data_IF_523171305513
#
_entry.id   IF_523171305513
#
_cell.length_a   1.000
_cell.length_b   1.000
_cell.length_c   1.000
_cell.angle_alpha   90.00
_cell.angle_beta   90.00
_cell.angle_gamma   90.00
#
_symmetry.space_group_name_H-M   'P 1'
#
loop_
_entity.id
_entity.type
_entity.pdbx_description
1 polymer ?
#
# COMPACT_ATOMS: atom_id res chain seq x y z
N UNK A 1 -2.31 13.30 27.39
CA UNK A 1 -2.60 12.43 27.03
C UNK A 1 -1.43 11.35 26.31
N UNK A 2 -0.76 10.17 26.20
CA UNK A 2 0.18 9.25 25.92
C UNK A 2 -0.46 8.03 24.75
N UNK A 3 -0.30 8.02 23.70
CA UNK A 3 -0.56 7.27 22.71
C UNK A 3 1.18 6.20 22.14
N UNK A 4 1.02 4.80 22.49
CA UNK A 4 1.92 4.15 21.95
C UNK A 4 1.66 4.09 20.63
N UNK A 5 2.73 3.44 19.68
CA UNK A 5 2.39 3.54 18.51
C UNK A 5 3.45 2.61 17.77
N UNK A 6 3.32 1.62 16.79
CA UNK A 6 3.86 0.94 15.96
C UNK A 6 3.88 0.68 14.41
N UNK A 7 4.55 1.35 13.83
CA UNK A 7 4.63 1.17 12.63
C UNK A 7 5.71 -0.30 12.29
N UNK A 8 5.54 -0.25 11.22
CA UNK A 8 5.91 -2.16 10.93
C UNK A 8 7.13 -1.72 9.49
N UNK A 9 6.55 -0.73 8.44
CA UNK A 9 7.54 -0.38 7.78
C UNK A 9 7.14 0.95 6.51
N UNK A 10 7.47 1.80 5.51
CA UNK A 10 7.30 2.76 5.21
C UNK A 10 5.75 3.25 4.91
N UNK A 11 5.06 2.36 4.43
CA UNK A 11 3.95 2.94 4.29
C UNK A 11 2.90 3.01 6.13
N UNK A 12 2.78 1.99 6.61
CA UNK A 12 2.72 2.49 8.24
C UNK A 12 3.35 3.72 8.83
N UNK A 13 4.61 4.05 8.79
CA UNK A 13 4.82 5.06 9.02
C UNK A 13 4.06 6.79 7.81
N UNK A 14 4.05 6.48 6.70
CA UNK A 14 3.54 7.46 6.69
C UNK A 14 1.83 7.75 7.23
N UNK A 15 1.27 6.68 7.09
CA UNK A 15 -0.40 6.80 7.75
C UNK A 15 -0.16 7.01 9.71
N UNK A 16 1.08 6.69 10.30
CA UNK A 16 1.43 7.05 11.46
C UNK A 16 2.00 8.63 11.41
N UNK A 17 2.27 9.11 10.78
CA UNK A 17 2.27 10.50 10.57
C UNK A 17 1.21 11.38 10.21
N UNK A 18 0.60 11.20 9.37
CA UNK A 18 -1.04 11.81 8.84
C UNK A 18 -1.78 11.77 9.97
N UNK A 19 -1.43 10.45 10.97
CA UNK A 19 -2.81 10.30 12.17
C UNK A 19 -2.29 11.31 12.97
N UNK A 20 -1.14 11.69 13.65
CA UNK A 20 -0.34 12.10 14.55
C UNK A 20 -0.86 13.63 14.30
N UNK A 21 -0.86 14.28 13.04
CA UNK A 21 -0.77 15.27 12.66
C UNK A 21 -2.30 15.53 12.81
N UNK A 22 -3.43 14.81 12.42
CA UNK A 22 -4.76 15.16 12.58
C UNK A 22 -4.65 14.95 14.07
N UNK A 23 -4.49 13.96 15.13
CA UNK A 23 -4.58 14.11 16.44
C UNK A 23 -4.03 15.61 16.86
N UNK A 24 -2.95 15.71 16.83
CA UNK A 24 -2.27 16.82 17.48
C UNK A 24 -3.02 18.62 17.02
N UNK A 25 -3.70 18.70 15.49
CA UNK A 25 -4.68 19.40 15.37
C UNK A 25 -5.26 20.35 16.56
N UNK A 26 -5.89 19.37 17.49
CA UNK A 26 -6.90 19.25 18.61
C UNK A 26 -6.64 18.96 19.57
N UNK A 27 -5.35 18.50 19.84
CA UNK A 27 -4.42 18.24 21.12
C UNK A 27 -3.03 18.07 21.02
N UNK A 28 -2.21 19.47 21.07
CA UNK A 28 -1.16 19.88 20.44
C UNK A 28 0.21 19.10 22.24
N UNK A 29 -0.58 19.09 23.21
CA UNK A 29 0.05 18.60 24.18
C UNK A 29 0.19 16.30 24.29
N UNK A 30 -0.18 16.43 23.34
CA UNK A 30 -0.80 14.59 23.13
C UNK A 30 0.96 14.18 23.14
N UNK A 31 1.53 12.85 23.80
CA UNK A 31 2.44 12.22 23.60
C UNK A 31 2.92 11.58 22.84
N UNK A 32 3.47 10.77 21.71
CA UNK A 32 3.27 10.03 21.02
C UNK A 32 4.59 9.13 20.75
N UNK A 33 4.64 7.71 20.64
CA UNK A 33 6.10 7.06 21.50
C UNK A 33 5.81 5.48 20.66
N UNK A 34 7.21 4.77 20.73
CA UNK A 34 7.05 3.91 20.14
C UNK A 34 7.87 3.01 19.27
N UNK A 35 7.34 2.67 18.04
CA UNK A 35 8.32 2.79 16.82
C UNK A 35 7.79 3.02 15.32
N UNK A 36 8.58 4.20 14.76
CA UNK A 36 8.00 4.62 13.72
C UNK A 36 9.27 5.22 13.09
N UNK A 37 8.87 5.87 11.86
CA UNK A 37 10.14 6.09 10.26
C UNK A 37 10.22 7.58 10.44
N UNK A 38 10.40 8.36 9.72
CA UNK A 38 10.81 9.86 9.51
C UNK A 38 9.51 10.60 9.33
N UNK A 39 8.72 10.06 8.90
CA UNK A 39 7.15 10.91 8.68
C UNK A 39 6.54 10.80 10.22
N UNK A 40 6.55 9.82 10.76
CA UNK A 40 5.85 9.73 12.20
C UNK A 40 7.21 10.78 13.08
N UNK A 41 8.18 10.67 13.09
CA UNK A 41 9.15 11.65 14.02
C UNK A 41 9.00 13.01 13.44
N UNK A 42 8.48 12.84 11.78
CA UNK A 42 8.50 14.81 11.74
C UNK A 42 7.36 15.30 12.52
N UNK A 43 6.03 14.42 12.09
CA UNK A 43 4.76 14.80 13.42
C UNK A 43 5.05 14.92 14.55
N UNK A 44 6.60 14.71 15.48
CA UNK A 44 7.15 14.61 16.49
C UNK A 44 7.11 13.53 17.57
N UNK A 45 7.02 12.54 16.97
CA UNK A 45 6.85 10.91 17.45
C UNK A 45 8.12 10.78 18.21
N UNK A 46 8.24 9.79 19.05
CA UNK A 46 9.36 9.69 19.58
C UNK A 46 10.02 8.22 19.42
N UNK A 47 10.90 8.01 18.66
CA UNK A 47 10.98 6.45 18.33
C UNK A 47 11.63 5.61 19.07
N UNK A 48 11.50 4.25 19.85
CA UNK A 48 12.43 4.35 20.97
C UNK A 48 13.56 3.08 20.44
N UNK A 49 12.84 2.83 19.09
CA UNK A 49 14.23 1.92 18.03
C UNK A 49 13.62 2.34 16.64
N UNK A 50 14.43 2.48 15.52
CA UNK A 50 15.02 2.55 13.81
C UNK A 50 13.70 1.75 13.41
N UNK A 51 12.98 2.32 12.50
CA UNK A 51 11.79 1.52 11.86
C UNK A 51 12.31 0.57 11.30
N UNK A 52 13.40 0.56 10.93
CA UNK A 52 14.29 -0.48 10.10
C UNK A 52 14.80 -1.71 10.94
N UNK A 53 14.69 -2.02 11.99
CA UNK A 53 14.33 -3.14 13.24
C UNK A 53 13.63 -4.37 13.25
N UNK A 54 12.28 -3.22 12.54
CA UNK A 54 10.67 -3.99 11.29
C UNK A 54 10.58 -4.18 9.94
N UNK A 55 11.46 -3.64 9.22
CA UNK A 55 11.41 -3.78 8.04
C UNK A 55 11.80 -5.23 7.39
N UNK A 56 11.86 -6.15 7.50
CA UNK A 56 13.14 -7.30 7.81
C UNK A 56 12.36 -7.86 6.83
N UNK A 57 12.44 -7.92 5.49
CA UNK A 57 11.61 -8.71 4.32
C UNK A 57 12.20 -9.58 3.66
N UNK A 58 11.66 -10.88 3.44
CA UNK A 58 11.79 -12.21 3.44
C UNK A 58 11.56 -12.86 4.41
N UNK A 59 11.14 -14.58 3.43
CA UNK A 59 10.98 -15.28 4.69
C UNK A 59 12.78 -15.86 5.51
N UNK A 60 13.95 -16.16 5.04
CA UNK A 60 15.11 -16.61 5.36
C UNK A 60 15.67 -15.55 5.83
N UNK A 61 15.20 -14.11 6.02
CA UNK A 61 15.66 -12.80 6.66
C UNK A 61 15.21 -12.82 7.70
N UNK A 62 13.62 -12.97 7.96
CA UNK A 62 12.77 -13.17 9.08
C UNK A 62 12.95 -13.91 10.08
N UNK A 63 13.60 -14.89 9.31
CA UNK A 63 13.84 -16.42 10.26
C UNK A 63 15.23 -15.76 11.11
N UNK A 64 16.40 -15.24 10.49
CA UNK A 64 17.78 -14.70 11.07
C UNK A 64 17.68 -13.86 12.07
N UNK A 65 16.13 -12.84 12.02
CA UNK A 65 16.06 -11.69 12.62
C UNK A 65 14.83 -12.16 14.00
N UNK A 66 14.42 -12.98 13.66
CA UNK A 66 12.85 -13.24 14.83
C UNK A 66 13.39 -13.31 15.96
N UNK A 67 14.67 -13.79 16.20
CA UNK A 67 15.24 -13.42 17.78
C UNK A 67 15.54 -11.96 18.38
N UNK A 68 15.54 -10.81 17.17
CA UNK A 68 15.45 -9.83 17.38
C UNK A 68 14.47 -9.33 17.64
N UNK A 69 13.53 -9.60 16.83
CA UNK A 69 12.33 -9.00 16.66
C UNK A 69 11.48 -9.44 18.02
N UNK A 70 11.41 -10.68 18.32
CA UNK A 70 11.06 -11.36 19.72
C UNK A 70 11.50 -10.37 20.59
N UNK A 71 12.94 -10.30 21.42
CA UNK A 71 13.14 -9.38 21.76
C UNK A 71 12.82 -7.88 21.91
N UNK A 72 12.65 -7.35 20.75
CA UNK A 72 12.55 -5.94 20.49
C UNK A 72 10.57 -5.72 20.98
N UNK A 73 9.75 -6.36 20.66
CA UNK A 73 8.51 -6.75 21.29
C UNK A 73 8.21 -6.97 22.48
N UNK A 74 9.33 -8.09 23.14
CA UNK A 74 8.80 -7.89 24.75
C UNK A 74 9.59 -6.56 25.59
N UNK A 75 9.92 -6.26 25.16
CA UNK A 75 10.85 -4.81 25.35
C UNK A 75 9.95 -3.69 25.65
N UNK A 76 9.38 -3.60 24.34
CA UNK A 76 8.07 -2.87 24.43
C UNK A 76 6.80 -3.00 24.76
N UNK A 77 6.60 -4.49 24.95
CA UNK A 77 5.50 -4.83 26.53
C UNK A 77 5.92 -4.48 27.42
N UNK A 78 7.17 -4.47 28.11
CA UNK A 78 7.79 -4.77 29.27
C UNK A 78 7.19 -2.87 29.05
N UNK A 79 7.88 -2.20 28.46
CA UNK A 79 7.69 -0.76 29.18
C UNK A 79 6.79 -0.21 28.93
N UNK A 80 5.37 -0.47 27.77
CA UNK A 80 4.30 0.07 27.96
C UNK A 80 3.39 -0.41 29.26
N UNK A 81 4.12 -1.91 29.60
CA UNK A 81 3.25 -2.43 30.72
C UNK A 81 4.01 -1.51 32.31
N UNK A 82 5.11 -1.17 32.20
CA UNK A 82 5.32 -0.32 33.10
C UNK A 82 5.12 1.32 33.06
N UNK A 83 4.85 1.48 31.84
CA UNK A 83 4.16 3.07 31.70
C UNK A 83 3.57 2.81 30.75
N UNK A 84 2.18 2.86 31.22
CA UNK A 84 0.96 2.54 30.70
C UNK A 84 -0.08 3.88 29.77
N UNK A 85 0.27 3.64 28.31
CA UNK A 85 0.15 4.74 27.63
C UNK A 85 -1.71 4.73 28.00
N UNK A 86 -2.42 5.67 27.63
CA UNK A 86 -3.80 5.93 27.55
C UNK A 86 -4.38 4.99 26.22
N UNK A 87 -3.77 4.61 25.06
CA UNK A 87 -3.96 3.89 24.15
C UNK A 87 -2.75 3.52 23.03
N UNK A 88 -2.88 2.39 22.60
CA UNK A 88 -1.69 1.38 21.62
C UNK A 88 -2.41 1.20 20.61
N UNK A 89 -1.77 1.75 18.98
CA UNK A 89 -2.33 1.64 18.17
C UNK A 89 -0.95 1.14 17.25
N UNK A 90 -1.38 -0.30 16.72
CA UNK A 90 -0.88 -1.00 15.78
C UNK A 90 -0.58 -0.73 14.49
N UNK A 91 0.14 -0.09 13.85
CA UNK A 91 0.25 0.49 12.12
C UNK A 91 0.77 -0.77 11.34
N UNK A 92 -0.58 -1.67 10.76
CA UNK A 92 0.32 -2.93 9.93
C UNK A 92 1.10 -4.18 10.56
N UNK A 93 2.15 -4.71 10.27
CA UNK A 93 3.01 -5.60 10.56
C UNK A 93 2.37 -6.20 11.43
N UNK A 94 1.28 -7.10 11.34
CA UNK A 94 0.08 -7.85 12.27
C UNK A 94 0.81 -9.21 12.79
N UNK A 95 1.92 -9.39 12.31
CA UNK A 95 2.41 -10.72 12.87
C UNK A 95 3.61 -10.11 14.10
N UNK A 96 3.88 -8.51 14.27
CA UNK A 96 4.18 -7.89 15.17
C UNK A 96 3.49 -7.48 16.48
N UNK A 97 2.66 -6.56 15.63
CA UNK A 97 1.77 -6.08 16.41
C UNK A 97 0.40 -6.36 17.08
N UNK A 98 -0.29 -7.49 16.54
CA UNK A 98 -1.15 -8.56 16.89
C UNK A 98 -1.02 -9.04 18.42
N UNK A 99 0.15 -9.43 18.16
CA UNK A 99 0.88 -9.88 19.62
C UNK A 99 1.34 -9.44 21.05
N UNK A 100 1.62 -7.74 20.45
CA UNK A 100 2.14 -6.75 21.63
C UNK A 100 0.38 -6.59 21.78
N UNK A 101 -0.84 -6.16 21.24
CA UNK A 101 -1.88 -5.82 21.38
C UNK A 101 -2.06 -6.64 22.20
N UNK A 102 -2.42 -8.03 21.94
CA UNK A 102 -2.92 -8.55 22.83
C UNK A 102 -2.73 -9.03 24.20
N UNK A 103 -1.47 -8.52 24.73
CA UNK A 103 -0.70 -8.24 25.66
C UNK A 103 -1.03 -7.21 26.64
N UNK A 104 -1.38 -6.18 25.65
CA UNK A 104 -1.86 -4.88 26.54
C UNK A 104 -3.15 -4.56 27.02
N UNK A 105 -3.87 -5.12 25.62
CA UNK A 105 -5.38 -4.67 25.93
C UNK A 105 -5.37 -5.93 27.25
N UNK A 106 -5.01 -7.34 27.49
CA UNK A 106 -5.35 -8.34 28.50
C UNK A 106 -4.88 -7.56 29.81
N UNK A 107 -3.62 -6.19 30.05
CA UNK A 107 -3.50 -5.58 30.47
C UNK A 107 -4.69 -4.18 30.81
N UNK A 108 -5.85 -4.41 30.57
CA UNK A 108 -6.62 -2.95 30.48
C UNK A 108 -6.45 -1.98 29.78
N UNK A 109 -5.33 -1.92 28.22
CA UNK A 109 -4.93 -1.17 27.96
C UNK A 109 -5.65 -0.82 26.44
N UNK A 110 -6.48 0.41 26.27
CA UNK A 110 -7.46 -0.39 24.92
C UNK A 110 -6.31 -0.17 23.87
N UNK A 111 -6.85 -0.77 22.86
CA UNK A 111 -5.78 -1.53 21.55
C UNK A 111 -6.49 -0.75 20.60
N UNK A 112 -6.13 -0.11 19.15
CA UNK A 112 -6.49 -0.02 18.11
C UNK A 112 -5.60 -0.25 17.26
N UNK A 113 -6.12 -1.33 15.92
CA UNK A 113 -5.13 -1.73 14.71
C UNK A 113 -5.46 -1.33 13.92
N UNK A 114 -4.42 -0.48 13.06
CA UNK A 114 -4.48 0.22 11.94
C UNK A 114 -3.95 -0.31 10.59
N UNK A 115 -4.89 -0.37 9.33
CA UNK A 115 -4.58 -1.33 8.45
C UNK A 115 -4.70 -2.64 8.65
N UNK A 116 -5.77 -2.91 7.68
CA UNK A 116 -5.99 -4.33 8.30
C UNK A 116 -5.47 -5.67 7.74
N UNK A 117 -4.71 -6.49 8.21
CA UNK A 117 -4.30 -7.81 7.41
C UNK A 117 -5.24 -8.06 6.45
N UNK A 118 -4.78 -8.73 5.56
CA UNK A 118 -5.69 -9.42 4.59
C UNK A 118 -5.65 -10.73 4.44
N UNK A 119 -6.60 -10.53 5.81
CA UNK A 119 -7.17 -12.17 6.42
C UNK A 119 -8.17 -12.38 5.62
N UNK A 120 -9.22 -11.20 5.22
CA UNK A 120 -10.13 -11.91 3.81
C UNK A 120 -9.50 -12.87 2.89
N UNK A 121 -8.66 -12.39 2.66
CA UNK A 121 -7.96 -13.43 1.17
C UNK A 121 -7.39 -14.66 1.78
N UNK A 122 -7.49 -15.36 2.76
CA UNK A 122 -6.95 -16.76 2.95
C UNK A 122 -6.66 -16.84 4.51
N UNK A 123 -7.37 -16.12 5.70
CA UNK A 123 -6.43 -16.35 7.09
C UNK A 123 -7.71 -16.71 8.08
N UNK A 124 -8.67 -16.90 7.37
CA UNK A 124 -9.51 -16.96 8.66
C UNK A 124 -9.75 -17.35 10.17
N UNK A 125 -8.63 -18.21 10.38
CA UNK A 125 -8.18 -19.11 11.54
C UNK A 125 -7.34 -17.22 12.66
N UNK A 126 -6.81 -16.71 11.90
CA UNK A 126 -6.33 -15.12 12.23
C UNK A 126 -7.97 -14.20 12.93
N UNK A 127 -8.30 -14.57 12.35
CA UNK A 127 -10.15 -13.75 12.72
C UNK A 127 -10.28 -13.60 14.71
N UNK A 128 -9.60 -15.01 15.11
CA UNK A 128 -10.06 -14.92 16.86
C UNK A 128 -8.49 -14.04 17.36
N UNK A 129 -7.51 -14.15 17.18
CA UNK A 129 -6.18 -13.26 17.27
C UNK A 129 -6.97 -11.99 16.65
N UNK A 130 -7.19 -11.52 15.89
CA UNK A 130 -7.55 -9.94 15.97
C UNK A 130 -8.89 -9.59 16.60
N UNK A 131 -9.72 -10.35 17.09
CA UNK A 131 -10.97 -10.10 18.11
C UNK A 131 -10.58 -9.68 19.03
N UNK A 132 -9.32 -10.78 19.64
CA UNK A 132 -8.74 -10.76 21.04
C UNK A 132 -7.10 -9.41 21.20
N UNK A 133 -7.16 -9.00 20.28
CA UNK A 133 -5.64 -8.18 19.98
C UNK A 133 -6.38 -6.88 20.22
N UNK A 134 -7.03 -6.52 19.11
CA UNK A 134 -7.83 -4.92 19.01
C UNK A 134 -9.03 -4.72 19.65
N UNK A 135 -9.60 -3.55 19.94
CA UNK A 135 -11.02 -2.91 20.59
C UNK A 135 -11.20 -2.39 19.36
N UNK A 136 -10.34 -2.08 18.27
CA UNK A 136 -10.80 -1.27 17.33
C UNK A 136 -10.23 -1.61 15.69
N UNK A 137 -10.65 -1.71 14.87
CA UNK A 137 -10.06 -2.16 13.64
C UNK A 137 -10.22 -1.06 12.57
N UNK A 138 -9.01 0.02 12.15
CA UNK A 138 -9.42 0.71 11.03
C UNK A 138 -9.13 0.28 9.67
N UNK A 139 -9.58 0.58 9.14
CA UNK A 139 -9.75 -0.01 7.53
C UNK A 139 -9.28 1.20 6.49
N UNK A 140 -8.71 0.57 5.18
CA UNK A 140 -8.70 1.59 4.39
C UNK A 140 -9.59 1.67 3.00
N UNK A 141 -10.24 0.18 2.60
CA UNK A 141 -10.88 -0.31 1.83
C UNK A 141 -12.49 -0.31 2.75
N UNK A 142 -13.68 -0.29 1.85
CA UNK A 142 -15.19 -0.57 2.55
C UNK A 142 -15.13 -2.13 2.21
N UNK A 143 -14.89 -3.09 1.65
CA UNK A 143 -14.63 -4.59 2.01
C UNK A 143 -14.13 -5.10 2.75
N UNK A 144 -12.79 -4.64 3.21
CA UNK A 144 -12.58 -4.78 4.84
C UNK A 144 -12.92 -4.89 5.53
N UNK A 145 -14.00 -3.47 6.01
CA UNK A 145 -14.91 -3.16 7.14
C UNK A 145 -15.73 -4.07 7.26
N UNK A 146 -16.75 -4.38 5.77
CA UNK A 146 -17.86 -5.23 5.75
C UNK A 146 -17.72 -6.60 5.76
N UNK A 147 -16.24 -7.03 6.11
CA UNK A 147 -15.66 -8.84 6.46
C UNK A 147 -15.43 -8.57 8.08
N UNK A 148 -15.03 -7.65 8.77
CA UNK A 148 -14.70 -7.74 9.98
C UNK A 148 -16.42 -7.36 10.94
N UNK A 149 -17.09 -6.62 10.09
CA UNK A 149 -18.58 -6.22 10.37
C UNK A 149 -19.65 -7.93 11.02
N UNK A 150 -19.11 -8.49 9.75
CA UNK A 150 -19.76 -10.06 9.36
C UNK A 150 -19.39 -10.56 10.70
N UNK A 151 -17.82 -10.46 11.05
CA UNK A 151 -17.63 -11.73 12.12
C UNK A 151 -17.74 -10.85 13.52
N UNK A 152 -18.59 -9.96 14.14
CA UNK A 152 -18.80 -8.90 14.93
C UNK A 152 -17.34 -8.34 15.70
N UNK A 153 -16.74 -7.86 14.91
CA UNK A 153 -15.22 -7.49 14.99
C UNK A 153 -15.39 -5.73 15.17
N UNK A 154 -15.33 -4.93 15.90
CA UNK A 154 -15.23 -3.46 16.07
C UNK A 154 -14.76 -3.31 14.92
N UNK A 155 -14.83 -2.09 14.00
CA UNK A 155 -14.43 -1.91 13.05
C UNK A 155 -14.66 -0.12 12.55
N UNK A 156 -14.03 0.74 11.69
CA UNK A 156 -14.10 1.78 11.22
C UNK A 156 -13.72 1.92 10.26
N UNK A 157 -14.42 2.36 8.96
CA UNK A 157 -13.95 2.39 7.61
C UNK A 157 -13.63 3.95 7.55
N UNK A 158 -12.28 4.03 7.62
CA UNK A 158 -11.75 5.59 7.37
C UNK A 158 -11.49 6.22 6.28
N UNK A 159 -11.15 5.13 4.90
CA UNK A 159 -10.98 5.58 3.88
C UNK A 159 -9.48 5.29 3.90
N UNK A 160 -8.82 5.92 2.36
CA UNK A 160 -7.55 5.54 2.12
C UNK A 160 -7.01 7.26 2.04
N UNK A 161 -5.72 7.55 3.37
CA UNK A 161 -5.30 8.92 2.93
C UNK A 161 -4.71 9.43 1.60
N UNK A 162 -4.54 8.30 0.39
CA UNK A 162 -3.96 9.00 -0.95
C UNK A 162 -5.04 9.33 -1.56
N UNK A 163 -6.15 8.95 -1.45
CA UNK A 163 -7.33 9.05 -1.67
C UNK A 163 -7.80 10.74 -1.68
N UNK A 164 -7.62 11.09 -0.48
CA UNK A 164 -7.35 12.17 -0.10
C UNK A 164 -6.70 13.48 -0.59
N UNK A 165 -5.22 13.12 -0.45
CA UNK A 165 -3.86 13.93 -1.10
C UNK A 165 -3.99 13.68 -2.91
N UNK A 166 -4.63 13.05 -3.50
CA UNK A 166 -4.42 12.76 -4.89
C UNK A 166 -5.57 13.62 -5.53
N UNK A 167 -5.45 14.76 -6.31
CA UNK A 167 -6.69 15.10 -7.05
C UNK A 167 -7.39 14.60 -7.66
N UNK A 168 -8.43 15.16 -7.79
CA UNK A 168 -9.43 14.26 -8.83
C UNK A 168 -9.09 14.25 -10.07
N UNK A 169 -8.65 15.22 -10.43
CA UNK A 169 -8.09 15.99 -11.74
C UNK A 169 -6.67 15.66 -11.92
N UNK A 170 -6.43 15.59 -13.15
CA UNK A 170 -4.88 15.00 -13.72
C UNK A 170 -4.23 15.75 -14.65
N UNK A 171 -3.33 16.51 -14.68
CA UNK A 171 -3.04 17.12 -16.45
C UNK A 171 -2.00 16.67 -16.73
N UNK A 172 -1.78 15.27 -17.80
CA UNK A 172 -0.88 15.41 -18.10
C UNK A 172 0.03 15.83 -18.75
N UNK A 173 -0.70 16.74 -19.77
CA UNK A 173 0.22 17.82 -20.33
C UNK A 173 1.34 18.49 -19.16
N UNK A 174 1.19 19.09 -18.03
CA UNK A 174 1.93 20.23 -17.35
C UNK A 174 2.85 18.46 -16.36
N UNK A 175 2.42 17.24 -16.37
CA UNK A 175 3.62 16.15 -15.82
C UNK A 175 4.39 16.12 -16.93
N UNK A 176 3.36 15.91 -18.32
CA UNK A 176 5.32 15.80 -19.55
C UNK A 176 6.13 16.97 -19.80
N UNK A 177 5.59 18.53 -18.88
CA UNK A 177 6.72 19.38 -18.76
C UNK A 177 7.38 19.20 -18.14
N UNK A 178 7.17 18.86 -16.25
CA UNK A 178 7.78 18.62 -15.45
C UNK A 178 9.02 17.53 -15.42
N UNK A 179 8.69 16.93 -15.98
CA UNK A 179 9.57 16.03 -16.59
C UNK A 179 10.24 15.58 -17.79
N UNK A 180 10.19 17.37 -18.40
CA UNK A 180 11.21 17.33 -19.26
C UNK A 180 10.72 16.76 -20.66
N UNK A 181 9.36 15.94 -21.10
CA UNK A 181 9.49 15.19 -21.48
C UNK A 181 9.34 15.62 -23.50
N UNK A 182 10.03 14.72 -24.42
CA UNK A 182 9.92 14.77 -25.44
C UNK A 182 8.71 15.13 -26.39
N UNK A 183 8.12 15.76 -27.00
CA UNK A 183 7.04 15.23 -28.05
C UNK A 183 7.23 13.71 -28.64
N UNK A 184 5.49 13.38 -28.26
CA UNK A 184 5.12 11.73 -28.62
C UNK A 184 3.84 11.69 -28.20
N UNK A 185 3.78 10.82 -29.81
CA UNK A 185 2.07 10.38 -29.83
C UNK A 185 1.28 9.89 -28.53
N UNK A 186 2.26 9.24 -28.28
CA UNK A 186 1.87 8.15 -27.00
C UNK A 186 2.64 7.91 -26.05
N UNK A 187 2.32 7.86 -24.66
CA UNK A 187 3.46 7.89 -23.55
C UNK A 187 3.31 6.61 -22.84
N UNK A 188 3.61 5.17 -22.55
CA UNK A 188 3.37 4.06 -21.99
C UNK A 188 4.35 3.82 -20.32
N UNK A 189 3.77 4.02 -19.36
CA UNK A 189 4.56 3.86 -18.11
C UNK A 189 4.96 2.48 -17.65
N UNK A 190 5.81 2.01 -17.77
CA UNK A 190 6.13 0.45 -17.16
C UNK A 190 6.72 0.88 -15.87
N UNK A 191 6.13 0.05 -14.80
CA UNK A 191 6.47 -0.17 -13.21
C UNK A 191 6.85 -1.70 -12.70
N UNK A 192 8.17 -1.91 -13.11
CA UNK A 192 8.28 -3.16 -13.07
C UNK A 192 8.42 -3.53 -12.05
N UNK A 193 8.02 -2.38 -10.52
CA UNK A 193 8.37 -3.27 -9.43
C UNK A 193 8.68 -2.43 -8.40
N UNK A 194 8.69 -2.44 -7.25
CA UNK A 194 9.53 -1.54 -6.15
C UNK A 194 10.31 -2.37 -5.44
N UNK A 195 10.32 -3.59 -5.53
CA UNK A 195 10.92 -4.65 -4.92
C UNK A 195 12.17 -5.06 -6.12
N UNK A 196 13.19 -5.86 -5.86
CA UNK A 196 14.45 -5.97 -6.78
C UNK A 196 14.24 -7.45 -7.34
N UNK A 197 12.91 -8.21 -6.71
CA UNK A 197 12.47 -9.85 -7.15
C UNK A 197 11.91 -9.50 -8.55
N UNK A 198 10.49 -8.61 -7.77
CA UNK A 198 9.78 -7.70 -8.86
C UNK A 198 10.36 -7.22 -10.72
N UNK A 199 11.49 -6.78 -9.79
CA UNK A 199 11.81 -6.27 -11.24
C UNK A 199 12.95 -7.37 -12.13
N UNK A 200 13.49 -8.18 -11.48
CA UNK A 200 14.31 -9.66 -11.87
C UNK A 200 13.10 -10.12 -12.66
N UNK A 201 11.94 -10.24 -12.04
CA UNK A 201 10.63 -11.10 -12.72
C UNK A 201 10.06 -10.56 -13.97
N UNK A 202 10.03 -9.07 -13.88
CA UNK A 202 9.09 -8.60 -14.86
C UNK A 202 9.89 -7.47 -15.49
N UNK A 203 10.83 -7.14 -15.32
CA UNK A 203 11.38 -6.04 -16.19
C UNK A 203 12.00 -6.62 -17.91
N UNK A 204 12.53 -7.52 -17.69
CA UNK A 204 12.08 -8.32 -19.41
C UNK A 204 11.18 -8.54 -19.38
N UNK A 205 10.15 -9.19 -19.27
CA UNK A 205 8.50 -8.92 -20.39
C UNK A 205 8.24 -7.43 -20.58
N UNK A 206 8.51 -6.80 -19.54
CA UNK A 206 8.06 -5.30 -19.93
C UNK A 206 8.91 -4.88 -21.40
N UNK A 207 9.83 -5.10 -21.07
CA UNK A 207 10.97 -4.80 -22.03
C UNK A 207 10.31 -5.43 -23.58
N UNK A 208 9.92 -6.13 -23.50
CA UNK A 208 9.96 -7.60 -24.74
C UNK A 208 8.17 -6.64 -24.60
N UNK A 209 7.20 -6.33 -23.84
CA UNK A 209 6.39 -5.71 -24.10
C UNK A 209 6.33 -4.43 -24.80
N UNK A 210 7.23 -3.22 -24.32
CA UNK A 210 7.32 -2.01 -25.12
C UNK A 210 8.27 -2.40 -26.25
N UNK A 211 8.89 -3.34 -26.72
CA UNK A 211 9.53 -3.68 -28.25
C UNK A 211 8.16 -4.19 -29.08
N UNK A 212 7.79 -5.16 -28.61
CA UNK A 212 5.99 -5.60 -29.36
C UNK A 212 5.60 -4.27 -29.31
N UNK A 213 4.90 -3.32 -28.71
CA UNK A 213 4.85 -2.52 -29.01
C UNK A 213 4.91 -1.23 -30.03
N UNK A 214 6.41 -1.01 -30.27
CA UNK A 214 6.63 -0.60 -31.31
C UNK A 214 6.63 -0.88 -32.95
N UNK A 215 6.48 -2.32 -32.84
CA UNK A 215 6.10 -2.90 -33.93
C UNK A 215 4.87 -2.27 -34.68
N UNK A 216 4.18 -1.92 -33.57
CA UNK A 216 2.44 -1.29 -33.66
C UNK A 216 2.30 -0.10 -34.31
N UNK A 217 3.09 0.68 -33.24
CA UNK A 217 3.03 2.18 -33.10
C UNK A 217 4.87 3.11 -32.78
N UNK A 218 5.22 2.95 -33.42
CA UNK A 218 6.91 3.52 -33.74
C UNK A 218 7.17 4.22 -33.22
N UNK A 219 6.29 5.38 -32.91
CA UNK A 219 6.83 7.10 -32.56
C UNK A 219 6.54 7.28 -30.82
N UNK A 220 6.16 5.48 -30.57
CA UNK A 220 5.79 5.46 -28.97
C UNK A 220 6.77 5.64 -28.19
N UNK A 221 6.83 6.11 -26.68
CA UNK A 221 7.99 6.38 -25.99
C UNK A 221 7.42 6.01 -24.52
N UNK A 222 8.76 5.85 -23.87
CA UNK A 222 8.66 4.54 -22.83
C UNK A 222 9.09 5.83 -21.27
N UNK A 223 8.03 5.31 -20.43
CA UNK A 223 8.48 6.04 -18.81
C UNK A 223 8.97 4.52 -18.19
N UNK A 224 10.31 4.90 -17.49
CA UNK A 224 10.57 4.09 -15.86
C UNK A 224 10.82 4.59 -14.81
N UNK A 225 9.89 4.92 -13.88
CA UNK A 225 10.53 5.70 -12.71
C UNK A 225 10.55 4.06 -11.87
N UNK A 226 11.90 4.72 -11.15
CA UNK A 226 12.34 3.37 -10.20
C UNK A 226 12.48 3.84 -8.80
N UNK A 227 12.19 3.40 -8.07
CA UNK A 227 12.15 3.36 -6.74
C UNK A 227 13.55 3.68 -6.18
N UNK A 228 14.49 3.07 -6.46
CA UNK A 228 16.13 3.68 -5.96
C UNK A 228 16.81 3.17 -6.48
N UNK A 229 17.89 4.35 -6.57
CA UNK A 229 19.46 4.09 -7.79
C UNK A 229 19.82 2.32 -8.02
N UNK A 230 19.82 1.48 -6.91
CA UNK A 230 20.10 0.15 -7.45
C UNK A 230 19.45 -0.44 -8.17
N UNK A 231 17.87 -0.02 -8.20
CA UNK A 231 16.77 -0.67 -8.81
C UNK A 231 16.91 -0.09 -10.20
N UNK A 232 17.28 0.79 -10.16
CA UNK A 232 17.66 1.57 -11.79
C UNK A 232 19.11 0.97 -12.80
N UNK A 233 19.79 0.65 -11.30
CA UNK A 233 21.46 -0.41 -12.00
C UNK A 233 20.99 -1.42 -12.73
N UNK A 234 19.93 -2.61 -11.76
CA UNK A 234 19.16 -3.47 -12.20
C UNK A 234 18.59 -3.58 -13.46
N UNK A 235 17.90 -2.63 -14.13
CA UNK A 235 17.19 -2.65 -15.07
C UNK A 235 17.85 -2.13 -16.20
N UNK A 236 18.84 -1.14 -15.72
CA UNK A 236 19.91 -1.09 -16.92
C UNK A 236 20.53 -2.25 -17.53
N UNK A 237 20.97 -3.26 -16.53
CA UNK A 237 21.56 -4.61 -17.05
C UNK A 237 20.13 -5.18 -18.04
N UNK A 238 19.43 -5.20 -17.86
CA UNK A 238 18.08 -6.21 -18.50
C UNK A 238 17.78 -5.14 -19.80
N UNK A 239 17.97 -4.05 -19.87
CA UNK A 239 17.62 -2.95 -20.83
C UNK A 239 18.63 -3.24 -21.87
N UNK A 240 20.09 -3.28 -21.38
CA UNK A 240 20.78 -3.30 -22.74
C UNK A 240 21.00 -4.83 -22.76
N UNK A 241 20.58 -5.43 -22.36
CA UNK A 241 20.67 -7.08 -23.35
C UNK A 241 19.55 -7.61 -23.84
N UNK A 242 18.04 -7.06 -23.47
CA UNK A 242 17.31 -7.33 -24.40
C UNK A 242 16.46 -6.33 -25.25
N UNK A 243 16.98 -4.97 -24.88
CA UNK A 243 16.61 -3.74 -26.08
C UNK A 243 17.11 -3.22 -25.86
N UNK A 244 18.87 -2.31 -25.84
CA UNK A 244 19.31 -1.44 -25.96
C UNK A 244 19.05 0.01 -26.50
N UNK A 245 18.06 -0.31 -27.76
CA UNK A 245 17.80 0.56 -28.51
C UNK A 245 16.32 1.59 -28.23
N UNK A 246 15.85 0.95 -27.45
CA UNK A 246 14.26 1.46 -26.98
C UNK A 246 14.25 2.47 -26.27
N UNK A 247 13.06 3.47 -26.74
CA UNK A 247 13.23 5.20 -26.39
C UNK A 247 12.84 5.05 -25.53
N UNK A 248 13.05 4.73 -24.04
CA UNK A 248 12.85 4.86 -22.72
C UNK A 248 13.60 5.97 -22.16
N UNK A 249 12.63 6.89 -20.60
CA UNK A 249 13.55 7.42 -19.80
C UNK A 249 13.36 6.95 -18.54
N UNK A 250 14.54 6.68 -18.03
CA UNK A 250 14.36 6.16 -16.49
C UNK A 250 14.60 7.12 -15.48
N UNK A 251 13.36 6.90 -14.75
CA UNK A 251 13.54 8.53 -13.42
C UNK A 251 13.91 7.27 -12.31
N UNK A 252 14.24 8.05 -11.06
CA UNK A 252 13.99 7.76 -9.99
C UNK A 252 13.23 8.53 -9.04
N UNK A 253 12.30 7.76 -8.16
CA UNK A 253 11.35 8.09 -7.75
C UNK A 253 10.31 8.70 -9.05
N UNK A 254 9.60 9.85 -8.88
CA UNK A 254 8.80 10.15 -9.99
C UNK A 254 7.20 9.78 -10.26
N UNK A 255 7.00 8.75 -9.41
CA UNK A 255 6.27 7.14 -10.29
C UNK A 255 4.67 8.46 -10.72
N UNK A 256 4.42 9.00 -9.85
CA UNK A 256 3.50 9.82 -9.82
C UNK A 256 2.89 11.05 -11.46
N UNK A 257 3.91 11.35 -10.96
CA UNK A 257 4.20 12.39 -12.39
C UNK A 257 4.26 11.57 -13.56
N UNK A 258 5.26 10.34 -13.90
CA UNK A 258 5.23 9.06 -15.06
C UNK A 258 3.79 9.21 -15.26
N UNK A 259 3.15 8.80 -13.98
CA UNK A 259 1.48 8.04 -14.70
C UNK A 259 0.81 8.59 -15.17
N UNK A 260 1.12 9.88 -14.32
CA UNK A 260 -0.01 11.27 -14.96
C UNK A 260 0.63 11.78 -16.73
N UNK A 261 2.20 11.71 -16.65
CA UNK A 261 2.39 12.41 -17.94
C UNK A 261 1.62 11.16 -19.28
N UNK A 262 2.07 9.46 -18.69
CA UNK A 262 1.33 8.02 -19.55
C UNK A 262 0.10 8.44 -19.84
N UNK A 263 -0.03 7.64 -21.09
CA UNK A 263 -1.78 7.70 -21.45
C UNK A 263 -2.58 6.18 -21.43
N UNK A 264 -1.17 5.24 -21.13
CA UNK A 264 -1.69 4.01 -20.20
C UNK A 264 -0.58 3.66 -19.32
N UNK A 265 -0.66 2.71 -18.53
CA UNK A 265 0.69 2.01 -17.57
C UNK A 265 0.29 0.74 -17.38
N UNK A 266 1.55 -0.02 -17.56
CA UNK A 266 2.02 -1.16 -17.46
C UNK A 266 2.93 -1.15 -16.34
N UNK A 267 2.01 -2.34 -14.81
CA UNK A 267 2.34 -1.90 -13.57
C UNK A 267 2.31 -3.62 -13.25
N UNK A 268 3.25 -3.62 -12.25
CA UNK A 268 3.56 -4.96 -11.47
C UNK A 268 2.18 -4.96 -10.24
N UNK A 269 1.59 -5.81 -9.76
CA UNK A 269 0.49 -5.54 -8.72
C UNK A 269 1.32 -5.11 -7.46
N UNK A 270 0.48 -4.57 -6.76
CA UNK A 270 0.72 -3.53 -5.68
C UNK A 270 -0.08 -2.43 -5.37
N UNK A 271 0.83 -1.12 -4.69
CA UNK A 271 0.24 -0.24 -4.30
C UNK A 271 0.00 0.56 -5.62
N UNK A 272 1.45 0.67 -6.44
CA UNK A 272 0.94 1.36 -6.97
C UNK A 272 -0.17 1.33 -8.19
N UNK A 273 -1.19 0.18 -8.57
CA UNK A 273 -1.96 -0.66 -8.93
C UNK A 273 -3.29 0.85 -8.53
N UNK A 274 -3.43 1.08 -7.27
CA UNK A 274 -4.01 2.32 -6.73
C UNK A 274 -3.58 3.46 -6.97
N UNK A 275 -2.57 3.71 -6.71
CA UNK A 275 -2.24 5.12 -7.34
C UNK A 275 -2.41 5.45 -8.95
N UNK A 276 -2.39 4.54 -9.65
CA UNK A 276 -2.56 4.88 -10.58
C UNK A 276 -4.24 4.84 -11.00
N UNK A 277 -5.15 4.46 -10.32
CA UNK A 277 -6.43 3.82 -10.25
C UNK A 277 -6.68 5.43 -9.84
N UNK A 278 -6.12 5.94 -8.57
CA UNK A 278 -6.39 7.12 -7.93
C UNK A 278 -5.74 8.74 -9.24
N UNK A 279 -5.60 8.51 -9.82
CA UNK A 279 -4.60 9.19 -10.80
C UNK A 279 -5.51 9.05 -12.31
N UNK A 280 -6.36 8.31 -12.44
CA UNK A 280 -6.76 8.08 -13.43
C UNK A 280 -6.70 7.85 -14.76
N UNK A 281 -5.52 6.68 -14.52
CA UNK A 281 -4.86 6.26 -15.69
C UNK A 281 -5.17 4.40 -16.03
N UNK A 282 -5.12 4.48 -17.38
CA UNK A 282 -5.80 3.07 -17.89
C UNK A 282 -4.91 2.45 -17.06
N UNK A 283 -4.81 1.31 -17.17
CA UNK A 283 -3.76 0.14 -16.89
C UNK A 283 -3.60 -1.39 -17.46
N UNK A 284 -2.85 -1.98 -17.43
CA UNK A 284 -2.31 -3.40 -17.05
C UNK A 284 -1.67 -3.87 -16.08
N UNK A 285 -2.37 -4.67 -15.55
CA UNK A 285 -1.42 -5.28 -14.58
C UNK A 285 -0.82 -6.96 -14.22
N UNK A 286 0.50 -6.80 -14.02
CA UNK A 286 0.71 -7.98 -14.32
C UNK A 286 1.50 -8.40 -13.47
N UNK A 287 1.79 -9.85 -12.56
CA UNK A 287 2.31 -10.13 -11.55
C UNK A 287 3.15 -11.81 -11.91
N UNK A 288 4.18 -11.73 -11.66
CA UNK A 288 5.23 -13.16 -11.00
C UNK A 288 5.79 -13.45 -9.80
N UNK A 289 5.33 -14.38 -9.28
CA UNK A 289 5.83 -14.75 -7.88
C UNK A 289 6.30 -16.05 -8.54
N UNK A 290 7.59 -16.22 -7.28
CA UNK A 290 8.75 -17.53 -7.37
C UNK A 290 7.73 -18.76 -7.99
N UNK A 291 7.95 -19.61 -8.39
CA UNK A 291 6.95 -20.48 -8.93
C UNK A 291 7.00 -21.69 -7.34
N UNK A 292 7.67 -21.59 -7.10
CA UNK A 292 7.70 -22.47 -5.58
C UNK A 292 6.31 -21.76 -5.07
N UNK A 293 6.39 -20.40 -4.55
CA UNK A 293 5.63 -19.60 -3.76
C UNK A 293 4.42 -19.95 -4.80
N UNK A 294 4.05 -19.46 -6.05
CA UNK A 294 2.90 -19.61 -6.62
C UNK A 294 1.88 -21.25 -6.18
N UNK A 295 2.92 -22.06 -6.72
CA UNK A 295 2.37 -23.31 -6.76
C UNK A 295 1.81 -23.99 -5.52
N UNK A 296 2.52 -23.05 -4.19
CA UNK A 296 1.91 -23.33 -3.08
C UNK A 296 0.56 -22.35 -2.35
N UNK A 297 0.99 -21.00 -3.11
CA UNK A 297 -0.15 -20.09 -3.26
C UNK A 297 -1.92 -20.38 -3.83
N UNK A 298 -1.44 -21.05 -5.26
CA UNK A 298 -2.56 -21.03 -5.83
C UNK A 298 -3.72 -22.37 -4.93
N UNK A 299 -3.27 -22.77 -4.27
CA UNK A 299 -4.14 -24.02 -3.76
C UNK A 299 -4.67 -23.13 -1.89
N UNK A 300 -4.18 -21.91 -1.37
CA UNK A 300 -4.48 -21.12 -0.19
C UNK A 300 -5.72 -19.68 -0.84
N UNK A 301 -5.44 -19.66 -1.77
CA UNK A 301 -6.05 -18.22 -2.69
C UNK A 301 -7.21 -18.35 -3.32
N UNK A 302 -8.51 -18.08 -3.04
CA UNK A 302 -9.85 -18.09 -4.25
C UNK A 302 -10.12 -16.38 -4.13
N UNK A 303 -9.24 -15.60 -4.81
CA UNK A 303 -9.64 -14.26 -5.06
C UNK A 303 -9.93 -13.97 -6.49
N UNK A 304 -10.67 -13.55 -7.09
CA UNK A 304 -11.39 -13.76 -8.35
C UNK A 304 -10.87 -12.45 -9.06
N UNK A 305 -9.80 -11.25 -8.22
CA UNK A 305 -9.29 -9.91 -8.49
C UNK A 305 -7.99 -10.17 -7.88
N UNK A 306 -6.35 -9.87 -8.01
CA UNK A 306 -5.60 -9.35 -7.74
C UNK A 306 -4.88 -8.08 -7.53
N UNK A 307 -5.82 -7.30 -8.18
CA UNK A 307 -5.23 -5.50 -8.51
C UNK A 307 -6.42 -4.92 -7.32
N UNK A 308 -5.83 -4.02 -6.75
CA UNK A 308 -6.85 -3.00 -5.93
C UNK A 308 -8.31 -2.45 -6.99
N UNK A 309 -7.88 -2.15 -7.80
CA UNK A 309 -8.77 -1.57 -9.06
C UNK A 309 -10.25 -2.00 -8.75
N UNK A 310 -9.80 -4.14 -9.18
CA UNK A 310 -10.81 -5.02 -9.87
C UNK A 310 -11.45 -5.28 -8.21
N UNK A 311 -10.36 -4.99 -6.73
CA UNK A 311 -11.04 -5.54 -5.89
C UNK A 311 -11.50 -4.74 -5.21
N UNK A 312 -11.54 -3.10 -5.27
CA UNK A 312 -12.72 -2.41 -5.28
C UNK A 312 -13.75 -2.27 -5.67
N UNK A 313 -13.57 -2.35 -7.16
CA UNK A 313 -15.02 -2.50 -8.14
C UNK A 313 -15.90 -4.00 -8.14
N UNK A 314 -15.50 -4.58 -7.36
CA UNK A 314 -15.99 -6.34 -7.67
C UNK A 314 -16.24 -6.42 -8.86
N UNK A 315 -15.30 -6.19 -9.75
CA UNK A 315 -15.83 -6.40 -11.15
C UNK A 315 -13.94 -6.37 -12.24
N UNK A 316 -14.01 -6.72 -13.15
CA UNK A 316 -12.60 -6.77 -13.89
C UNK A 316 -12.71 -5.61 -14.61
N UNK A 317 -12.47 -4.02 -13.79
CA UNK A 317 -12.02 -2.84 -14.82
C UNK A 317 -10.80 -2.82 -15.66
N UNK A 318 -10.01 -3.51 -15.33
CA UNK A 318 -8.48 -3.53 -15.82
C UNK A 318 -7.88 -5.03 -15.96
N UNK A 319 -6.96 -4.97 -17.09
CA UNK A 319 -6.77 -6.44 -17.61
C UNK A 319 -5.48 -6.87 -16.44
N UNK A 320 -5.49 -7.97 -15.83
CA UNK A 320 -5.12 -8.79 -14.97
C UNK A 320 -4.07 -10.00 -15.80
N UNK A 321 -2.65 -9.83 -15.85
CA UNK A 321 -1.92 -11.28 -16.15
C UNK A 321 -1.03 -12.18 -15.00
N UNK A 322 -1.22 -13.27 -15.06
CA UNK A 322 -0.65 -13.89 -13.89
C UNK A 322 0.44 -14.65 -14.42
N UNK A 323 1.28 -15.16 -13.80
CA UNK A 323 2.74 -16.02 -14.24
C UNK A 323 2.74 -16.28 -15.96
N UNK A 324 2.08 -17.40 -16.73
CA UNK A 324 2.70 -17.75 -17.65
C UNK A 324 1.96 -16.92 -18.36
N UNK A 325 0.68 -15.84 -18.31
CA UNK A 325 0.25 -15.26 -19.51
C UNK A 325 0.91 -13.96 -19.42
N UNK A 326 1.65 -13.93 -18.47
CA UNK A 326 2.58 -12.57 -18.60
C UNK A 326 3.64 -12.58 -20.02
N UNK A 327 2.88 -12.58 -21.17
CA UNK A 327 3.83 -12.70 -22.18
C UNK A 327 3.70 -11.29 -23.18
N UNK A 328 4.43 -10.92 -24.24
CA UNK A 328 4.82 -9.44 -24.86
C UNK A 328 3.17 -9.08 -25.40
N UNK A 329 2.51 -10.28 -26.05
CA UNK A 329 1.73 -10.21 -26.77
C UNK A 329 0.12 -9.98 -26.00
N UNK A 330 0.09 -11.03 -24.96
CA UNK A 330 -1.17 -10.58 -24.02
C UNK A 330 -0.90 -8.91 -23.42
N UNK A 331 0.06 -8.73 -22.67
CA UNK A 331 0.31 -7.66 -22.00
C UNK A 331 0.02 -6.43 -23.59
N UNK A 332 0.55 -6.80 -24.27
CA UNK A 332 0.93 -5.40 -26.00
C UNK A 332 -0.56 -5.14 -26.17
N UNK A 333 -1.27 -6.30 -26.15
CA UNK A 333 -2.86 -6.40 -26.66
C UNK A 333 -3.44 -5.59 -26.01
N UNK A 334 -3.28 -6.05 -24.24
CA UNK A 334 -4.16 -5.60 -23.89
C UNK A 334 -3.53 -3.73 -23.04
N UNK A 335 -2.76 -3.38 -23.66
CA UNK A 335 -2.28 -2.47 -23.55
C UNK A 335 -2.86 -0.91 -24.52
N UNK A 336 -2.65 -1.80 -26.04
CA UNK A 336 -2.97 -1.36 -27.54
C UNK A 336 -4.50 -1.19 -27.27
N UNK A 337 -5.57 -2.07 -26.46
CA UNK A 337 -7.01 -1.94 -26.14
C UNK A 337 -7.27 -0.30 -25.36
N UNK A 338 -6.52 0.39 -24.45
CA UNK A 338 -6.66 1.79 -23.69
C UNK A 338 -6.17 2.65 -24.78
N UNK A 339 -5.09 1.81 -25.60
CA UNK A 339 -4.45 3.17 -26.72
C UNK A 339 -5.62 4.00 -27.38
N UNK A 340 -6.29 2.89 -28.09
CA UNK A 340 -7.23 2.89 -29.64
C UNK A 340 -9.11 3.08 -29.21
N UNK A 341 -8.94 2.56 -27.65
CA UNK A 341 -10.40 2.84 -27.41
C UNK A 341 -10.78 3.95 -26.58
N UNK A 342 -10.86 5.18 -27.09
CA UNK A 342 -10.97 6.76 -26.01
C UNK A 342 -12.48 6.25 -25.24
N UNK A 343 -13.36 5.84 -25.81
CA UNK A 343 -14.68 5.85 -25.04
C UNK A 343 -14.24 4.51 -23.90
N UNK A 344 -13.76 3.80 -24.12
CA UNK A 344 -13.56 2.77 -22.73
C UNK A 344 -12.59 3.42 -22.09
N UNK A 345 -11.58 4.04 -22.00
CA UNK A 345 -10.89 5.11 -21.32
C UNK A 345 -11.54 6.00 -20.65
N UNK A 346 -12.46 6.97 -20.83
CA UNK A 346 -13.61 7.35 -20.27
C UNK A 346 -14.53 6.87 -19.26
N UNK A 347 -14.78 5.68 -19.67
CA UNK A 347 -15.43 4.66 -18.69
C UNK A 347 -14.86 4.56 -17.69
N UNK A 348 -13.56 4.04 -17.44
CA UNK A 348 -13.09 3.71 -16.55
C UNK A 348 -12.14 4.23 -15.59
N UNK A 349 -12.45 5.70 -16.06
CA UNK A 349 -11.99 7.31 -14.97
C UNK A 349 -12.88 7.74 -14.18
N UNK A 350 -14.39 7.01 -14.91
CA UNK A 350 -15.69 7.40 -14.55
C UNK A 350 -15.42 6.23 -13.06
N UNK A 351 -15.65 4.86 -13.54
CA UNK A 351 -15.57 3.80 -12.44
C UNK A 351 -14.32 4.49 -11.44
N UNK A 352 -13.23 4.54 -11.84
CA UNK A 352 -12.14 4.87 -10.95
C UNK A 352 -12.04 6.42 -9.72
N UNK A 353 -13.16 7.41 -10.56
CA UNK A 353 -13.31 8.58 -10.28
C UNK A 353 -14.55 8.68 -8.72
N UNK A 354 -15.74 7.23 -9.01
CA UNK A 354 -16.63 7.23 -7.83
C UNK A 354 -15.72 6.22 -6.76
N UNK A 355 -14.64 5.27 -7.17
CA UNK A 355 -13.80 4.67 -6.12
C UNK A 355 -13.12 5.94 -5.52
N UNK A 356 -12.59 6.40 -6.55
CA UNK A 356 -11.60 7.62 -5.09
C UNK A 356 -12.80 8.19 -4.22
N UNK A 357 -13.73 8.97 -5.23
CA UNK A 357 -14.44 9.57 -3.53
C UNK A 357 -15.32 9.12 -2.57
N UNK A 358 -15.11 7.40 -3.00
CA UNK A 358 -16.02 6.71 -1.72
C UNK A 358 -14.81 6.52 -1.06
N UNK A 359 -13.77 6.63 -1.26
CA UNK A 359 -12.30 6.47 -0.34
C UNK A 359 -11.54 7.77 0.08
N UNK A 360 -12.17 8.90 -0.51
CA UNK A 360 -11.62 10.24 0.21
C UNK A 360 -12.58 10.50 1.21
N UNK A 361 -12.59 10.54 2.82
CA UNK A 361 -13.53 10.42 3.34
C UNK A 361 -12.40 11.05 4.43
N UNK A 362 -11.35 11.97 4.13
CA UNK A 362 -10.41 12.40 5.27
C UNK A 362 -9.95 11.48 6.17
N UNK A 363 -9.09 10.33 6.00
CA UNK A 363 -8.49 9.27 6.59
C UNK A 363 -7.81 9.64 7.64
N UNK A 364 -6.92 10.43 7.83
CA UNK A 364 -6.29 11.05 8.79
C UNK A 364 -7.10 11.05 10.24
N UNK A 365 -8.19 12.33 9.85
CA UNK A 365 -9.28 13.10 10.42
C UNK A 365 -10.39 11.88 10.64
N UNK A 366 -10.80 11.24 10.42
CA UNK A 366 -11.55 9.87 10.60
C UNK A 366 -10.47 8.99 11.71
N UNK A 367 -9.74 8.52 11.50
CA UNK A 367 -8.51 7.71 12.10
C UNK A 367 -8.54 8.47 13.47
N UNK A 368 -7.79 9.62 13.63
CA UNK A 368 -8.17 10.38 15.12
C UNK A 368 -9.12 10.46 15.57
N UNK A 369 -10.36 10.54 15.00
CA UNK A 369 -11.86 10.93 15.89
C UNK A 369 -12.32 9.23 16.60
N UNK A 370 -11.78 8.65 15.85
CA UNK A 370 -12.00 7.06 16.24
C UNK A 370 -11.17 6.48 17.33
N UNK A 371 -9.85 7.07 17.68
CA UNK A 371 -8.75 6.85 17.96
C UNK A 371 -9.51 7.62 19.63
N UNK A 372 -9.48 8.86 19.30
CA UNK A 372 -10.10 9.67 20.77
C UNK A 372 -11.38 8.94 21.60
N UNK A 373 -12.44 8.32 20.36
CA UNK A 373 -13.39 8.12 21.25
C UNK A 373 -13.55 6.44 21.97
N UNK A 374 -12.26 5.50 21.69
CA UNK A 374 -12.11 4.49 22.48
C UNK A 374 -11.41 5.02 23.34
N UNK A 375 -10.46 6.34 23.77
CA UNK A 375 -9.88 6.49 24.59
C UNK A 375 -11.01 7.33 25.77
N UNK A 376 -11.79 7.70 25.08
CA UNK A 376 -13.07 8.17 26.05
C UNK A 376 -14.03 7.83 26.35
N UNK A 377 -14.53 6.82 25.65
CA UNK A 377 -14.76 4.98 26.22
C UNK A 377 -14.13 4.80 27.25
N UNK A 378 -12.72 4.63 26.98
CA UNK A 378 -12.12 4.08 27.94
C UNK A 378 -11.89 4.45 29.70
N UNK A 379 -11.99 5.97 29.74
CA UNK A 379 -12.06 6.65 30.60
C UNK A 379 -13.38 6.95 31.79
N UNK A 380 -14.55 6.76 30.80
CA UNK A 380 -15.97 6.75 31.25
C UNK A 380 -16.00 5.44 32.07
N UNK A 381 -15.87 4.31 31.14
CA UNK A 381 -15.55 3.11 32.33
C UNK A 381 -14.74 3.16 33.55
N UNK A 382 -13.74 3.31 33.50
CA UNK A 382 -12.59 3.50 34.38
C UNK A 382 -13.67 4.56 35.55
N UNK A 383 -14.32 5.63 35.16
CA UNK A 383 -14.64 6.25 36.38
C UNK A 383 -16.19 5.99 37.24
N UNK A 384 -16.99 5.11 35.99
CA UNK A 384 -18.06 4.29 36.48
C UNK A 384 -17.73 3.04 37.39
N UNK A 385 -16.60 2.63 37.29
CA UNK A 385 -16.17 1.38 38.05
C UNK A 385 -15.17 1.93 39.51
N UNK A 386 -14.80 2.82 39.27
CA UNK A 386 -14.46 3.34 40.81
C UNK A 386 -14.96 4.19 41.65
N UNK A 387 -16.64 4.73 41.70
CA UNK A 387 -17.23 4.84 42.34
C UNK A 387 -18.26 3.86 42.63
#
# INVERSE_FOLDING_TARGET
>A
MRIGMVAGELSGDLLGGGLIQALRANHPNIMVEGIGGPQMIAAGFHSHYPLETLSVMGLVEVIKHFSQLKQCRDQLRTYFLQHPPDLFIGIDAPDFNLGLEQALKSAGIPTVHYVSPSVWAWRHYRLRKIARSCDLMLTLFPFEADYYQQHAIPVRFVGHPLADQIPLQTDPQTARQQLNLPPAEKWVTLLPGSRRHEVLQLGIPFLQTAQWLLTHYPQMRFLVPLASPSLKALFCQQLAQVAPNLPITLLIGQSHEAMVAADVVLTASGTATLEAMLLKRPMVVAYRLAAVTYWLARWLVHIPYFSLPNLLAQEQLVAEFLQDQVTPENLGTALLHWLENPQAVETLQTHFTKIQVQLRLGANQQAAQAVLAIINQTRIAKMANSG
#
